data_IF_843404075724
#
_entry.id   IF_843404075724
#
_cell.length_a   1.000
_cell.length_b   1.000
_cell.length_c   1.000
_cell.angle_alpha   90.00
_cell.angle_beta   90.00
_cell.angle_gamma   90.00
#
_symmetry.space_group_name_H-M   'P 1'
#
loop_
_entity.id
_entity.type
_entity.pdbx_description
1 polymer ?
#
# COMPACT_ATOMS: atom_id res chain seq x y z
N UNK A 1 22.95 24.54 33.06
CA UNK A 1 23.77 25.99 32.69
C UNK A 1 23.81 26.80 31.71
N UNK A 2 23.94 28.11 31.86
CA UNK A 2 23.82 28.67 31.05
C UNK A 2 22.91 29.40 30.14
N UNK A 3 21.51 30.20 30.24
CA UNK A 3 21.56 31.56 30.50
C UNK A 3 23.04 32.54 30.00
N UNK A 4 22.56 33.05 28.73
CA UNK A 4 23.36 34.46 28.77
C UNK A 4 21.82 34.93 27.43
N UNK A 5 21.13 36.27 27.84
CA UNK A 5 20.02 37.20 27.59
C UNK A 5 21.16 38.20 26.33
N UNK A 6 20.18 39.00 25.89
CA UNK A 6 20.28 40.95 25.73
C UNK A 6 20.63 40.63 23.83
N UNK A 7 19.89 41.96 23.78
CA UNK A 7 18.87 42.83 24.19
C UNK A 7 17.94 43.71 22.63
N UNK A 8 16.73 43.93 22.64
CA UNK A 8 15.98 44.77 21.57
C UNK A 8 16.23 46.13 22.13
N UNK A 9 16.71 47.01 21.33
CA UNK A 9 16.64 48.23 21.56
C UNK A 9 15.02 49.19 21.07
N UNK A 10 14.62 49.74 22.01
CA UNK A 10 13.55 51.15 21.88
C UNK A 10 14.36 52.55 20.99
N UNK A 11 13.77 52.74 20.07
CA UNK A 11 14.09 54.12 19.63
C UNK A 11 12.08 54.48 19.69
N UNK A 12 12.18 55.83 20.59
CA UNK A 12 11.04 56.75 20.28
C UNK A 12 10.92 57.63 18.96
N UNK A 13 9.48 58.29 18.64
CA UNK A 13 9.88 59.02 17.77
C UNK A 13 9.27 60.32 18.18
N UNK A 14 9.83 61.32 17.90
CA UNK A 14 10.03 62.84 18.67
C UNK A 14 8.24 63.20 17.60
N UNK A 15 6.98 63.95 18.32
CA UNK A 15 5.91 64.35 17.56
C UNK A 15 6.12 65.85 18.48
N UNK A 16 5.96 67.39 17.36
CA UNK A 16 6.20 68.27 17.47
C UNK A 16 4.96 68.85 16.32
N UNK A 17 3.87 70.04 17.90
CA UNK A 17 3.19 70.52 17.20
C UNK A 17 3.80 71.70 16.44
N UNK A 18 3.06 72.84 15.09
CA UNK A 18 2.75 73.45 15.16
C UNK A 18 1.52 74.53 14.85
N UNK A 19 1.75 75.59 15.17
CA UNK A 19 0.36 76.53 16.01
C UNK A 19 0.17 76.83 14.69
N UNK A 20 -1.43 77.51 14.71
CA UNK A 20 -2.47 78.37 13.87
C UNK A 20 -1.97 80.10 13.80
N UNK A 21 -1.51 81.22 12.65
CA UNK A 21 -2.04 82.19 13.26
C UNK A 21 -3.58 82.17 11.87
N UNK A 22 -4.09 83.30 13.08
CA UNK A 22 -5.16 84.00 12.69
C UNK A 22 -5.39 85.74 12.15
N UNK A 23 -5.91 86.26 11.27
CA UNK A 23 -6.73 87.47 10.89
C UNK A 23 -5.42 88.73 11.15
N UNK A 24 -6.06 89.52 10.00
CA UNK A 24 -6.41 91.13 9.88
C UNK A 24 -6.96 91.42 8.97
N UNK A 25 -7.48 92.26 8.14
CA UNK A 25 -8.13 93.63 8.12
C UNK A 25 -8.22 93.76 7.16
N UNK A 26 -9.06 93.85 6.06
CA UNK A 26 -10.08 95.41 5.80
C UNK A 26 -9.47 97.04 4.88
N UNK A 27 -9.49 97.20 3.52
CA UNK A 27 -9.65 98.51 3.84
C UNK A 27 -10.26 98.56 2.21
N UNK A 28 -11.19 99.26 1.66
CA UNK A 28 -11.65 99.81 0.56
C UNK A 28 -11.83 101.24 -0.11
N UNK A 29 -11.53 101.56 -1.74
CA UNK A 29 -12.52 101.40 -2.36
C UNK A 29 -11.39 102.31 -3.95
N UNK A 30 -11.50 102.04 -5.26
CA UNK A 30 -12.98 102.50 -5.37
C UNK A 30 -13.54 101.42 -6.95
N UNK A 31 -14.62 100.86 -6.90
CA UNK A 31 -15.52 100.39 -8.00
C UNK A 31 -15.26 101.40 -8.82
N UNK A 32 -15.71 101.09 -9.93
CA UNK A 32 -16.37 100.17 -11.14
C UNK A 32 -15.85 99.49 -12.42
N UNK A 33 -14.84 99.32 -12.81
CA UNK A 33 -14.93 98.68 -13.85
C UNK A 33 -13.87 97.42 -13.91
N UNK A 34 -13.23 97.69 -12.85
CA UNK A 34 -12.15 96.34 -12.48
C UNK A 34 -13.23 94.87 -12.14
N UNK A 35 -14.50 95.01 -11.40
CA UNK A 35 -15.16 93.71 -11.26
C UNK A 35 -15.48 93.11 -11.98
N UNK A 36 -15.93 93.57 -13.20
CA UNK A 36 -16.20 92.60 -14.60
C UNK A 36 -14.65 91.93 -14.64
N UNK A 37 -13.87 92.70 -14.81
CA UNK A 37 -12.71 91.60 -15.53
C UNK A 37 -12.22 90.92 -14.19
N UNK A 38 -11.85 91.30 -13.26
CA UNK A 38 -12.23 90.31 -11.59
C UNK A 38 -12.95 89.19 -11.50
N UNK A 39 -14.25 89.40 -11.82
CA UNK A 39 -15.00 88.16 -11.92
C UNK A 39 -15.05 87.21 -13.44
N UNK A 40 -14.38 88.14 -14.17
CA UNK A 40 -14.33 86.99 -15.32
C UNK A 40 -12.54 85.90 -15.45
N UNK A 41 -11.79 86.93 -14.32
CA UNK A 41 -10.27 85.78 -14.10
C UNK A 41 -10.69 84.98 -13.09
N UNK A 42 -11.70 85.41 -12.00
CA UNK A 42 -12.29 84.15 -11.17
C UNK A 42 -12.65 83.31 -11.47
N UNK A 43 -13.57 83.70 -12.95
CA UNK A 43 -14.32 82.40 -13.45
C UNK A 43 -13.82 81.38 -14.22
N UNK A 44 -12.53 82.05 -14.77
CA UNK A 44 -11.28 81.65 -15.76
C UNK A 44 -10.50 80.36 -14.66
N UNK A 45 -9.94 81.27 -13.72
CA UNK A 45 -9.50 80.43 -12.14
C UNK A 45 -9.88 79.08 -11.91
N UNK A 46 -11.49 79.42 -11.87
CA UNK A 46 -12.63 78.02 -11.43
C UNK A 46 -12.33 77.40 -12.58
N UNK A 47 -12.51 77.79 -13.44
CA UNK A 47 -12.64 76.55 -14.81
C UNK A 47 -11.19 76.06 -14.69
N UNK A 48 -10.13 76.49 -14.59
CA UNK A 48 -8.93 75.90 -14.67
C UNK A 48 -8.60 75.25 -13.51
N UNK A 49 -9.63 75.64 -11.75
CA UNK A 49 -9.46 74.47 -10.73
C UNK A 49 -10.28 73.28 -11.43
N UNK A 50 -11.38 73.34 -11.51
CA UNK A 50 -12.17 72.07 -12.20
C UNK A 50 -11.47 71.51 -12.93
N UNK A 51 -11.21 72.09 -14.30
CA UNK A 51 -10.81 71.38 -15.09
C UNK A 51 -9.18 70.17 -14.36
N UNK A 52 -8.17 71.12 -13.24
CA UNK A 52 -7.28 70.71 -12.73
C UNK A 52 -7.72 69.21 -11.81
N UNK A 53 -8.63 69.21 -11.55
CA UNK A 53 -9.54 68.61 -10.64
C UNK A 53 -10.33 67.63 -11.02
N UNK A 54 -10.67 67.93 -12.30
CA UNK A 54 -11.32 66.83 -13.09
C UNK A 54 -10.16 65.72 -13.67
N UNK A 55 -8.82 66.77 -13.94
CA UNK A 55 -7.84 65.90 -14.70
C UNK A 55 -6.68 65.03 -13.33
N UNK A 56 -7.42 65.61 -11.73
CA UNK A 56 -6.63 64.86 -10.97
C UNK A 56 -7.54 63.68 -10.46
N UNK A 57 -8.62 63.61 -10.81
CA UNK A 57 -9.70 62.59 -10.07
C UNK A 57 -9.53 61.23 -11.43
N UNK A 58 -9.47 62.09 -12.65
CA UNK A 58 -9.22 61.12 -13.86
C UNK A 58 -7.93 60.05 -13.74
N UNK A 59 -7.32 60.89 -12.83
CA UNK A 59 -5.17 60.25 -12.88
C UNK A 59 -5.32 59.04 -11.30
N UNK A 60 -6.14 59.34 -10.55
CA UNK A 60 -6.38 58.28 -9.58
C UNK A 60 -7.31 57.34 -9.88
N UNK A 61 -8.28 57.44 -10.83
CA UNK A 61 -9.34 56.54 -11.80
C UNK A 61 -8.19 55.33 -12.63
N UNK A 62 -7.10 56.22 -13.29
CA UNK A 62 -5.87 55.20 -14.61
C UNK A 62 -5.13 54.74 -13.21
N UNK A 63 -4.76 54.48 -12.35
CA UNK A 63 -3.75 54.50 -10.88
C UNK A 63 -4.56 52.95 -10.40
N UNK A 64 -5.54 53.31 -10.50
CA UNK A 64 -6.47 52.03 -9.33
C UNK A 64 -7.21 50.79 -10.67
N UNK A 65 -7.09 51.26 -11.94
CA UNK A 65 -7.94 50.38 -12.73
C UNK A 65 -7.21 50.03 -13.97
N UNK A 66 -7.83 48.49 -14.20
CA UNK A 66 -7.80 47.42 -15.32
C UNK A 66 -6.76 47.77 -16.71
N UNK A 67 -7.09 47.02 -17.38
CA UNK A 67 -6.42 47.73 -19.41
C UNK A 67 -7.25 48.40 -19.85
N UNK A 68 -8.57 48.98 -19.36
CA UNK A 68 -9.21 49.63 -19.99
C UNK A 68 -9.34 50.82 -20.56
N UNK A 69 -7.83 51.50 -19.73
CA UNK A 69 -7.44 52.85 -19.58
C UNK A 69 -6.70 53.25 -20.28
N UNK A 70 -6.10 51.95 -21.65
CA UNK A 70 -5.27 52.60 -22.62
C UNK A 70 -5.48 53.35 -23.37
N UNK A 71 -6.84 53.15 -23.67
CA UNK A 71 -7.11 54.31 -24.38
C UNK A 71 -7.81 56.15 -24.21
N UNK A 72 -8.26 56.08 -22.68
CA UNK A 72 -8.32 57.50 -22.12
C UNK A 72 -6.87 58.14 -22.20
N UNK A 73 -5.44 57.01 -22.29
CA UNK A 73 -4.36 57.54 -22.54
C UNK A 73 -4.25 58.12 -23.76
N UNK A 74 -4.44 57.79 -24.16
CA UNK A 74 -4.07 57.62 -26.08
C UNK A 74 -4.67 59.17 -26.28
N UNK A 75 -5.92 59.11 -25.67
CA UNK A 75 -6.63 60.04 -25.62
C UNK A 75 -6.67 61.66 -25.51
N UNK A 76 -5.91 61.21 -23.92
CA UNK A 76 -5.01 62.47 -23.26
C UNK A 76 -3.75 62.86 -24.45
N UNK A 77 -3.16 61.85 -24.78
CA UNK A 77 -1.62 61.71 -25.93
C UNK A 77 -1.58 62.93 -26.93
N UNK A 78 -3.18 62.51 -27.68
CA UNK A 78 -4.07 63.09 -28.92
C UNK A 78 -4.23 64.36 -28.48
N UNK A 79 -4.82 64.83 -26.97
CA UNK A 79 -5.43 66.20 -27.14
C UNK A 79 -3.84 67.14 -26.62
N UNK A 80 -3.08 66.19 -25.62
CA UNK A 80 -1.68 66.88 -25.83
C UNK A 80 -1.00 67.42 -26.98
N UNK A 81 -1.31 66.31 -27.98
CA UNK A 81 -0.76 66.54 -29.23
C UNK A 81 -1.20 68.06 -29.95
N UNK A 82 -2.64 68.20 -29.46
CA UNK A 82 -3.41 69.08 -30.25
C UNK A 82 -2.92 70.58 -29.75
N UNK A 83 -3.06 70.34 -28.19
CA UNK A 83 -2.37 71.80 -27.55
C UNK A 83 -0.54 72.12 -27.91
N UNK A 84 0.01 71.37 -28.27
CA UNK A 84 1.48 71.45 -28.81
C UNK A 84 1.36 72.19 -30.08
N UNK A 85 0.45 71.79 -30.88
CA UNK A 85 0.25 71.97 -31.98
C UNK A 85 -0.58 73.80 -31.90
N UNK A 86 -1.47 74.00 -31.32
CA UNK A 86 -2.49 74.99 -30.92
C UNK A 86 -1.01 76.40 -30.58
N UNK A 87 0.08 75.56 -29.72
CA UNK A 87 1.06 76.38 -28.62
C UNK A 87 1.97 77.18 -29.84
N UNK A 88 2.48 75.94 -30.91
CA UNK A 88 3.25 75.90 -31.75
C UNK A 88 2.50 77.03 -32.89
N UNK A 89 0.93 77.17 -32.95
CA UNK A 89 0.54 78.38 -33.87
C UNK A 89 0.28 79.22 -33.23
N UNK A 90 0.28 79.28 -31.91
CA UNK A 90 -0.20 80.50 -31.27
C UNK A 90 1.72 81.30 -31.36
N UNK A 91 2.30 80.78 -30.63
CA UNK A 91 3.78 81.08 -30.94
C UNK A 91 4.34 81.34 -32.42
N UNK A 92 3.91 80.41 -33.14
CA UNK A 92 4.53 81.16 -34.24
C UNK A 92 3.05 81.86 -35.30
N UNK A 93 2.29 81.93 -34.73
CA UNK A 93 1.86 84.43 -34.98
C UNK A 93 2.54 84.68 -33.89
N UNK A 94 4.05 84.81 -34.94
CA UNK A 94 4.81 86.09 -34.32
C UNK A 94 3.48 87.55 -33.85
N UNK A 95 3.49 88.28 -33.07
CA UNK A 95 3.30 89.51 -32.39
C UNK A 95 4.43 89.93 -32.91
N UNK A 96 4.32 90.91 -34.58
CA UNK A 96 5.36 91.50 -35.05
C UNK A 96 5.72 92.53 -33.88
N UNK A 97 6.35 92.44 -32.67
CA UNK A 97 6.94 93.42 -32.07
C UNK A 97 7.94 94.35 -33.08
N UNK A 98 8.60 94.25 -33.59
CA UNK A 98 9.68 94.27 -34.76
C UNK A 98 9.16 95.44 -35.39
N UNK A 99 7.93 96.16 -35.53
CA UNK A 99 7.95 97.51 -35.88
C UNK A 99 7.16 98.34 -34.64
N UNK A 100 7.71 98.62 -34.05
CA UNK A 100 6.88 99.73 -33.21
C UNK A 100 6.53 101.22 -34.08
N UNK A 101 6.69 101.05 -35.11
CA UNK A 101 6.79 102.53 -36.21
C UNK A 101 5.46 101.39 -37.37
N UNK A 102 4.60 102.68 -37.61
CA UNK A 102 3.72 101.63 -39.05
C UNK A 102 4.68 102.34 -39.99
N UNK A 103 4.54 101.26 -41.21
CA UNK A 103 5.38 101.76 -42.34
C UNK A 103 6.01 103.21 -42.82
N UNK A 104 5.33 104.23 -42.24
CA UNK A 104 4.96 105.17 -42.21
C UNK A 104 6.27 106.66 -41.13
N UNK A 105 6.94 105.60 -40.53
CA UNK A 105 7.79 105.42 -39.61
C UNK A 105 7.28 106.64 -37.79
N UNK A 106 5.65 106.62 -38.14
CA UNK A 106 5.16 107.17 -36.59
C UNK A 106 5.41 106.16 -35.69
N UNK A 107 5.31 106.66 -34.29
CA UNK A 107 5.18 106.21 -33.47
C UNK A 107 3.28 106.19 -33.25
N UNK A 108 3.17 104.62 -33.13
CA UNK A 108 1.75 104.17 -32.80
C UNK A 108 0.63 105.13 -31.95
N UNK A 109 -0.33 105.76 -32.12
CA UNK A 109 -1.32 106.12 -31.36
C UNK A 109 -1.72 105.66 -29.83
N UNK A 110 -1.63 106.03 -28.73
CA UNK A 110 -1.79 105.86 -27.52
C UNK A 110 -2.76 104.12 -27.60
N UNK A 111 -3.91 104.43 -27.51
CA UNK A 111 -4.94 103.43 -28.13
C UNK A 111 -4.29 102.38 -28.71
N UNK A 112 -3.56 102.42 -30.20
CA UNK A 112 -2.79 101.06 -30.64
C UNK A 112 -1.96 100.60 -30.18
N UNK A 113 -1.13 101.31 -29.25
CA UNK A 113 -0.15 100.74 -28.27
C UNK A 113 -0.71 99.68 -26.88
N UNK A 114 -1.96 100.23 -26.76
CA UNK A 114 -2.71 99.19 -25.73
C UNK A 114 -3.64 98.40 -26.02
N UNK A 115 -4.37 98.40 -27.48
CA UNK A 115 -4.00 97.53 -27.80
C UNK A 115 -3.39 96.22 -28.34
N UNK A 116 -1.86 96.55 -28.77
CA UNK A 116 -1.26 95.82 -29.03
C UNK A 116 -0.47 94.96 -27.81
N UNK A 117 -0.22 96.01 -26.43
CA UNK A 117 0.20 95.72 -25.17
C UNK A 117 -1.14 94.52 -24.97
N UNK A 118 -2.45 95.15 -24.90
CA UNK A 118 -3.28 93.93 -24.30
C UNK A 118 -3.24 92.66 -25.18
N UNK A 119 -2.99 92.71 -26.75
CA UNK A 119 -3.02 91.57 -27.20
C UNK A 119 -1.57 90.44 -26.83
N UNK A 120 -0.44 91.37 -26.22
CA UNK A 120 0.46 90.58 -26.14
C UNK A 120 0.41 89.94 -24.75
N UNK A 121 -0.33 90.42 -23.97
CA UNK A 121 -0.66 90.58 -22.73
C UNK A 121 -1.75 88.71 -22.65
N UNK A 122 -2.65 88.96 -23.50
CA UNK A 122 -3.71 87.59 -24.12
C UNK A 122 -2.71 86.48 -24.58
N UNK A 123 -1.69 86.95 -25.20
CA UNK A 123 -0.99 85.56 -26.22
C UNK A 123 -0.49 85.17 -24.88
N UNK A 124 0.37 85.64 -24.12
CA UNK A 124 1.89 85.68 -23.05
C UNK A 124 0.28 84.52 -21.85
N UNK A 125 -0.57 85.02 -22.10
CA UNK A 125 -1.49 84.32 -20.84
C UNK A 125 -2.02 83.33 -21.45
N UNK A 126 -2.21 82.64 -22.96
CA UNK A 126 -2.14 81.49 -23.54
C UNK A 126 -1.40 80.91 -23.90
N UNK A 127 -0.56 81.23 -23.73
CA UNK A 127 1.07 80.47 -23.81
C UNK A 127 0.86 79.64 -22.70
N UNK A 128 1.27 80.71 -21.38
CA UNK A 128 1.23 80.43 -20.61
C UNK A 128 0.70 79.36 -19.62
N UNK A 129 -0.89 79.20 -20.13
CA UNK A 129 -2.11 78.81 -19.92
C UNK A 129 -1.60 77.09 -20.79
N UNK A 130 -1.37 77.06 -22.00
CA UNK A 130 -1.02 76.02 -22.93
C UNK A 130 0.31 75.30 -22.00
N UNK A 131 1.60 76.05 -21.65
CA UNK A 131 2.49 75.43 -21.03
C UNK A 131 2.24 74.76 -19.56
N UNK A 132 1.28 75.12 -19.18
CA UNK A 132 0.80 74.98 -17.39
C UNK A 132 0.56 73.44 -17.53
N UNK A 133 -0.73 73.34 -19.06
CA UNK A 133 -1.43 72.18 -19.48
C UNK A 133 -0.36 71.15 -19.98
N UNK A 134 1.01 71.36 -20.61
CA UNK A 134 1.35 70.58 -21.29
C UNK A 134 2.45 70.17 -19.76
N UNK A 135 2.79 70.74 -19.18
CA UNK A 135 3.23 70.38 -17.68
C UNK A 135 2.10 69.38 -17.14
N UNK A 136 1.32 69.85 -16.74
CA UNK A 136 0.57 68.83 -16.14
C UNK A 136 0.36 67.56 -16.66
N UNK A 137 0.30 67.00 -18.22
CA UNK A 137 0.41 66.28 -19.07
C UNK A 137 1.40 65.47 -18.91
N UNK A 138 3.01 66.00 -18.74
CA UNK A 138 3.81 65.42 -18.98
C UNK A 138 3.40 65.04 -17.18
N UNK A 139 3.42 65.44 -16.13
CA UNK A 139 3.69 65.22 -15.03
C UNK A 139 2.29 63.84 -15.12
N UNK A 140 1.34 63.31 -15.96
CA UNK A 140 0.09 62.84 -16.14
C UNK A 140 0.83 61.35 -16.40
N UNK A 141 1.82 61.63 -17.50
CA UNK A 141 2.49 60.75 -18.21
C UNK A 141 3.67 60.01 -17.38
N UNK A 142 3.93 60.55 -16.87
CA UNK A 142 5.44 60.06 -15.54
C UNK A 142 4.78 59.06 -14.57
N UNK A 143 3.42 59.81 -14.45
CA UNK A 143 3.08 59.03 -13.21
C UNK A 143 2.12 57.83 -13.69
N UNK A 144 2.14 58.11 -14.55
CA UNK A 144 0.92 56.55 -15.65
C UNK A 144 2.39 55.21 -15.76
N UNK A 145 3.94 55.97 -16.49
CA UNK A 145 4.75 55.00 -16.45
C UNK A 145 5.41 54.63 -15.23
N UNK A 146 5.39 55.41 -13.83
CA UNK A 146 5.46 54.93 -12.74
C UNK A 146 4.88 53.48 -12.30
N UNK A 147 3.28 53.75 -12.32
CA UNK A 147 2.57 52.89 -11.56
C UNK A 147 2.45 51.61 -12.92
N UNK A 148 2.32 51.71 -13.93
CA UNK A 148 3.11 50.53 -15.22
C UNK A 148 4.30 49.91 -14.18
N UNK A 149 5.31 50.53 -14.35
CA UNK A 149 6.67 50.06 -13.84
C UNK A 149 6.10 49.28 -12.92
N UNK A 150 5.33 49.79 -11.53
CA UNK A 150 5.39 49.48 -10.21
C UNK A 150 4.96 47.62 -10.38
N UNK A 151 3.65 47.94 -11.04
CA UNK A 151 2.55 47.28 -11.37
C UNK A 151 3.59 45.52 -11.83
N UNK A 152 4.24 46.20 -13.03
CA UNK A 152 5.35 45.27 -13.57
C UNK A 152 6.18 44.72 -12.42
N UNK A 153 6.95 45.28 -11.98
CA UNK A 153 7.90 45.05 -10.68
C UNK A 153 7.05 43.94 -9.85
N UNK A 154 6.16 44.70 -9.73
CA UNK A 154 4.77 43.12 -8.56
C UNK A 154 4.84 42.14 -9.32
N UNK A 155 4.55 42.05 -10.13
CA UNK A 155 4.27 40.84 -11.46
C UNK A 155 5.54 40.35 -11.20
N UNK A 156 6.71 40.91 -11.54
CA UNK A 156 8.15 40.36 -11.93
C UNK A 156 8.44 39.17 -9.92
N UNK A 157 8.06 40.21 -9.23
CA UNK A 157 8.18 39.91 -7.43
C UNK A 157 7.54 38.14 -7.45
N UNK A 158 6.21 38.91 -7.64
CA UNK A 158 5.13 37.09 -8.16
C UNK A 158 5.63 36.28 -8.76
N UNK A 159 6.34 36.75 -9.77
CA UNK A 159 6.65 35.62 -10.77
C UNK A 159 8.11 34.89 -10.06
N UNK A 160 8.79 35.57 -10.03
CA UNK A 160 9.72 35.22 -8.91
C UNK A 160 9.61 34.32 -7.77
N UNK A 161 8.86 34.48 -6.64
CA UNK A 161 7.93 34.19 -5.50
C UNK A 161 7.67 32.52 -5.91
N UNK A 162 6.99 32.55 -7.24
CA UNK A 162 6.05 31.20 -7.55
C UNK A 162 7.27 30.07 -7.70
N UNK A 163 7.97 30.87 -8.90
CA UNK A 163 9.51 30.02 -9.59
C UNK A 163 10.55 29.59 -8.13
N UNK A 164 10.29 30.58 -7.04
CA UNK A 164 11.25 29.71 -6.18
C UNK A 164 10.33 28.59 -5.07
N UNK A 165 8.99 28.84 -5.33
CA UNK A 165 8.48 27.92 -4.51
C UNK A 165 8.28 26.58 -5.26
N UNK A 166 8.23 26.46 -6.98
CA UNK A 166 8.00 25.78 -7.64
C UNK A 166 9.36 25.00 -7.80
N UNK A 167 10.61 25.61 -7.32
CA UNK A 167 12.28 24.72 -7.44
C UNK A 167 12.01 24.18 -5.58
N UNK A 168 11.64 24.39 -4.86
CA UNK A 168 11.48 24.49 -3.31
C UNK A 168 10.91 22.87 -3.46
N UNK A 169 9.36 22.62 -4.18
CA UNK A 169 9.03 21.59 -4.53
C UNK A 169 9.27 20.49 -5.37
N UNK A 170 10.18 20.60 -6.55
CA UNK A 170 11.14 20.10 -6.87
C UNK A 170 11.91 19.49 -6.64
N UNK A 171 12.91 19.79 -5.65
CA UNK A 171 14.31 19.75 -4.67
C UNK A 171 13.35 18.58 -4.14
N UNK A 172 12.17 19.17 -3.10
CA UNK A 172 11.50 18.04 -2.59
C UNK A 172 10.89 17.03 -3.05
N UNK A 173 10.27 16.69 -4.28
CA UNK A 173 10.41 15.70 -5.11
C UNK A 173 11.16 15.22 -5.22
N UNK A 174 12.61 15.58 -5.28
CA UNK A 174 13.76 14.74 -5.60
C UNK A 174 14.46 14.11 -4.65
N UNK A 175 13.98 14.63 -3.73
CA UNK A 175 13.90 14.12 -2.22
C UNK A 175 13.53 12.80 -1.62
N UNK A 176 11.89 13.15 -2.32
CA UNK A 176 11.30 11.99 -1.97
C UNK A 176 11.27 10.90 -2.93
N UNK A 177 11.78 11.42 -4.42
CA UNK A 177 11.76 9.81 -5.48
C UNK A 177 13.46 9.27 -4.88
N UNK A 178 14.57 9.97 -4.24
CA UNK A 178 15.42 9.27 -3.60
C UNK A 178 15.53 8.56 -2.74
N UNK A 179 14.33 8.79 -1.47
CA UNK A 179 14.11 7.89 0.08
C UNK A 179 13.26 6.72 -1.03
N UNK A 180 12.49 7.14 -1.51
CA UNK A 180 11.68 6.10 -2.33
C UNK A 180 12.39 4.48 -2.96
N UNK A 181 13.45 5.40 -3.57
CA UNK A 181 14.68 4.21 -3.98
C UNK A 181 15.27 3.45 -3.27
N UNK A 182 15.80 4.58 -2.17
CA UNK A 182 16.32 3.38 -1.19
C UNK A 182 15.37 2.35 -0.51
N UNK A 183 14.33 2.69 -0.54
CA UNK A 183 13.53 1.99 0.08
C UNK A 183 13.02 0.62 -0.78
N UNK A 184 12.59 1.05 -2.13
CA UNK A 184 12.93 0.04 -2.86
C UNK A 184 13.96 -0.98 -2.72
N UNK A 185 15.47 -0.49 -2.69
CA UNK A 185 16.42 -1.47 -2.45
C UNK A 185 16.90 -2.26 -1.47
N UNK A 186 16.18 -1.63 -0.56
CA UNK A 186 15.78 -2.01 0.78
C UNK A 186 15.41 -3.52 1.05
N UNK A 187 13.86 -3.40 0.21
CA UNK A 187 12.61 -4.05 0.15
C UNK A 187 13.33 -5.13 -0.45
N UNK A 188 14.19 -5.05 -1.80
CA UNK A 188 14.41 -5.97 -2.83
C UNK A 188 16.16 -6.74 -2.20
N UNK A 189 16.25 -6.06 -1.11
CA UNK A 189 17.49 -6.79 -0.80
C UNK A 189 16.53 -7.91 0.62
N UNK A 190 15.76 -7.63 1.27
CA UNK A 190 14.60 -8.30 2.02
C UNK A 190 13.90 -9.32 1.07
N UNK A 191 13.70 -8.82 0.30
CA UNK A 191 12.94 -10.11 -0.61
C UNK A 191 13.77 -10.74 -0.73
N UNK A 192 14.98 -10.80 -1.56
CA UNK A 192 16.31 -11.98 -1.70
C UNK A 192 16.44 -12.54 -0.35
N UNK A 193 16.78 -11.65 0.79
CA UNK A 193 17.29 -12.93 2.03
C UNK A 193 16.10 -13.42 2.54
N UNK A 194 14.54 -13.43 2.22
CA UNK A 194 13.31 -14.40 2.29
C UNK A 194 13.53 -15.56 1.54
N UNK A 195 13.85 -14.78 -0.08
CA UNK A 195 13.78 -16.36 -0.84
C UNK A 195 15.19 -17.19 -0.17
N UNK A 196 15.97 -17.02 -0.37
CA UNK A 196 17.00 -17.66 0.33
C UNK A 196 16.88 -18.29 2.15
N UNK A 197 16.05 -17.51 2.25
CA UNK A 197 15.60 -18.71 3.87
C UNK A 197 14.19 -19.44 3.76
N UNK A 198 13.55 -19.43 3.01
CA UNK A 198 12.95 -20.16 2.04
C UNK A 198 12.36 -21.58 1.34
N UNK A 199 14.27 -21.26 1.06
CA UNK A 199 15.04 -22.40 -0.08
C UNK A 199 15.63 -23.33 0.81
N UNK A 200 16.31 -22.39 1.95
CA UNK A 200 17.10 -23.18 3.51
C UNK A 200 16.30 -24.07 4.07
N UNK A 201 14.35 -23.86 4.10
CA UNK A 201 13.68 -24.23 4.74
C UNK A 201 13.42 -25.02 4.17
N UNK A 202 13.32 -25.25 2.70
CA UNK A 202 13.11 -26.66 2.02
C UNK A 202 13.72 -27.23 1.47
N UNK A 203 14.92 -27.16 2.02
CA UNK A 203 16.25 -28.15 1.75
C UNK A 203 16.04 -28.89 3.12
N UNK A 204 15.78 -28.03 4.46
CA UNK A 204 15.35 -29.02 5.51
C UNK A 204 14.25 -29.91 5.53
N UNK A 205 13.42 -29.26 5.09
CA UNK A 205 12.32 -30.17 5.26
C UNK A 205 12.31 -31.37 4.34
N UNK A 206 12.66 -31.36 3.41
CA UNK A 206 13.11 -32.62 2.13
C UNK A 206 14.05 -33.12 2.85
N UNK A 207 15.21 -32.72 3.61
CA UNK A 207 15.95 -33.61 3.85
C UNK A 207 15.43 -34.87 4.84
N UNK A 208 15.07 -33.66 6.31
CA UNK A 208 13.66 -34.46 7.33
C UNK A 208 12.48 -35.72 7.02
N UNK A 209 12.09 -34.98 5.69
CA UNK A 209 11.31 -36.05 5.06
C UNK A 209 11.52 -37.51 4.49
N UNK A 210 12.76 -37.40 3.75
CA UNK A 210 13.58 -38.37 3.52
C UNK A 210 14.18 -39.15 4.53
N UNK A 211 14.51 -38.80 5.81
CA UNK A 211 15.24 -39.30 7.08
C UNK A 211 14.04 -40.31 7.67
N UNK A 212 12.73 -39.30 7.23
CA UNK A 212 11.46 -39.87 8.09
C UNK A 212 10.80 -41.07 7.35
N UNK A 213 11.34 -40.96 6.26
CA UNK A 213 10.68 -41.78 5.26
C UNK A 213 11.77 -43.37 5.36
N UNK A 214 12.93 -42.99 5.43
CA UNK A 214 14.44 -43.79 5.67
C UNK A 214 13.98 -44.91 7.20
N UNK A 215 13.76 -44.09 8.19
CA UNK A 215 13.44 -44.38 9.59
C UNK A 215 11.57 -45.47 9.96
N UNK A 216 11.12 -44.63 8.86
CA UNK A 216 9.47 -45.83 8.85
C UNK A 216 9.78 -47.23 7.91
N UNK A 217 10.72 -47.14 6.94
CA UNK A 217 11.02 -48.00 6.20
C UNK A 217 11.81 -49.40 7.59
N UNK A 218 12.65 -48.59 8.32
CA UNK A 218 13.87 -49.31 8.82
C UNK A 218 12.65 -50.14 9.91
N UNK A 219 11.49 -49.37 10.69
CA UNK A 219 10.75 -49.68 11.49
C UNK A 219 9.46 -51.10 10.85
N UNK A 220 9.39 -50.68 9.62
CA UNK A 220 8.66 -51.95 9.17
C UNK A 220 9.48 -53.23 8.78
N UNK A 221 10.53 -53.53 8.14
CA UNK A 221 11.63 -54.10 8.45
C UNK A 221 12.37 -54.71 9.82
N UNK A 222 12.18 -54.17 10.94
CA UNK A 222 12.07 -54.56 12.26
C UNK A 222 11.18 -55.83 12.66
N UNK A 223 9.93 -54.77 12.27
CA UNK A 223 8.46 -55.34 12.69
C UNK A 223 8.37 -56.64 11.91
N UNK A 224 8.62 -56.92 10.40
CA UNK A 224 9.01 -58.17 9.83
C UNK A 224 9.65 -59.02 10.55
N UNK A 225 10.93 -58.47 10.60
CA UNK A 225 11.53 -59.80 11.32
C UNK A 225 10.85 -60.23 13.00
N UNK A 226 10.42 -58.82 13.54
CA UNK A 226 9.22 -59.57 15.16
C UNK A 226 8.60 -60.88 14.18
N UNK A 227 7.53 -60.07 13.97
CA UNK A 227 6.66 -61.17 12.88
C UNK A 227 6.95 -62.64 12.63
N UNK A 228 7.86 -62.92 12.22
CA UNK A 228 9.21 -63.97 11.70
C UNK A 228 9.25 -64.83 12.85
N UNK A 229 10.23 -63.99 14.02
CA UNK A 229 10.43 -64.48 15.40
C UNK A 229 9.35 -64.80 15.85
N UNK A 230 8.14 -64.17 16.15
CA UNK A 230 6.80 -64.77 16.71
C UNK A 230 6.28 -66.03 15.55
N UNK A 231 6.47 -65.91 14.99
CA UNK A 231 5.92 -67.28 13.82
C UNK A 231 6.77 -68.10 13.99
N UNK A 232 8.35 -68.13 14.09
CA UNK A 232 8.99 -69.60 14.86
C UNK A 232 8.61 -69.35 16.02
N UNK A 233 8.40 -68.40 17.28
CA UNK A 233 8.18 -68.73 18.55
C UNK A 233 7.55 -69.67 18.43
N UNK A 234 6.01 -69.54 17.60
CA UNK A 234 4.62 -69.96 17.74
C UNK A 234 4.60 -71.70 17.33
N UNK A 235 5.78 -72.01 16.25
CA UNK A 235 5.94 -72.82 15.57
C UNK A 235 6.68 -73.84 16.76
N UNK A 236 7.54 -73.06 17.33
CA UNK A 236 8.03 -73.91 18.40
C UNK A 236 7.29 -74.91 19.25
N UNK A 237 6.53 -73.47 19.83
CA UNK A 237 5.74 -73.72 20.90
C UNK A 237 4.70 -74.99 20.66
N UNK A 238 4.14 -74.81 19.38
CA UNK A 238 3.55 -76.08 18.94
C UNK A 238 4.18 -76.99 18.80
N UNK A 239 5.20 -77.46 17.90
CA UNK A 239 5.54 -78.52 18.02
C UNK A 239 6.08 -79.36 19.29
N UNK A 240 6.67 -78.44 20.69
CA UNK A 240 6.21 -78.83 21.80
C UNK A 240 5.27 -79.28 22.21
N UNK A 241 4.61 -78.44 22.34
CA UNK A 241 3.33 -78.46 22.88
C UNK A 241 2.39 -80.34 22.26
N UNK A 242 2.67 -80.03 21.07
CA UNK A 242 2.77 -81.48 20.25
C UNK A 242 3.02 -82.96 20.44
N UNK A 243 4.64 -82.42 20.70
CA UNK A 243 5.33 -83.93 21.58
C UNK A 243 5.14 -84.07 22.88
N UNK A 244 4.44 -83.28 23.51
CA UNK A 244 3.87 -83.22 24.74
C UNK A 244 2.94 -84.00 25.08
N UNK A 245 2.08 -83.63 24.05
CA UNK A 245 0.29 -84.43 24.38
C UNK A 245 0.78 -85.57 23.37
N UNK A 246 1.10 -85.66 22.43
CA UNK A 246 1.86 -87.08 21.74
C UNK A 246 2.55 -87.81 22.78
N UNK A 247 3.58 -88.31 24.26
CA UNK A 247 3.85 -88.55 24.96
C UNK A 247 2.73 -88.63 26.48
N UNK A 248 2.38 -87.40 26.74
CA UNK A 248 0.55 -87.87 27.49
C UNK A 248 0.01 -89.12 26.87
N UNK A 249 -0.31 -88.67 25.67
CA UNK A 249 -1.36 -90.15 24.77
C UNK A 249 -0.93 -91.15 25.50
N UNK A 250 0.57 -91.35 24.96
CA UNK A 250 1.55 -92.76 25.10
C UNK A 250 1.24 -93.20 26.45
N UNK A 251 1.48 -92.39 27.63
CA UNK A 251 1.88 -92.38 28.36
C UNK A 251 0.00 -93.34 29.14
N UNK A 252 -0.87 -92.12 28.83
CA UNK A 252 -2.26 -92.51 29.26
C UNK A 252 -2.72 -94.39 28.59
N UNK A 253 -2.06 -94.42 27.60
CA UNK A 253 -2.27 -95.64 26.57
C UNK A 253 -1.63 -96.68 27.71
N UNK A 254 -0.33 -95.99 27.99
CA UNK A 254 0.21 -97.72 28.14
C UNK A 254 -0.40 -97.77 30.04
N UNK A 255 -0.75 -96.70 30.68
CA UNK A 255 -1.16 -96.57 32.06
C UNK A 255 -2.38 -97.52 31.76
N UNK A 256 -3.94 -97.06 30.97
CA UNK A 256 -4.77 -97.81 30.95
C UNK A 256 -4.51 -99.58 30.51
N UNK A 257 -3.29 -99.56 29.56
CA UNK A 257 -3.07 -101.24 29.33
C UNK A 257 -2.41 -102.07 30.38
N UNK A 258 -2.29 -101.39 31.71
CA UNK A 258 -1.46 -101.93 32.82
C UNK A 258 -2.59 -102.80 33.79
N UNK A 259 -1.89 -104.12 34.64
CA UNK A 259 -3.11 -104.76 34.75
C UNK A 259 -3.57 -104.36 35.98
N UNK A 260 -3.53 -103.16 36.38
CA UNK A 260 -3.88 -102.42 37.80
C UNK A 260 -5.36 -101.74 37.03
N UNK A 261 -5.45 -101.33 35.62
CA UNK A 261 -6.75 -100.65 35.65
C UNK A 261 -7.51 -101.73 34.28
N UNK A 262 -6.48 -103.10 34.11
CA UNK A 262 -7.75 -103.65 33.16
C UNK A 262 -7.99 -104.83 34.02
N UNK A 263 -7.45 -105.17 35.28
CA UNK A 263 -8.18 -106.18 36.11
C UNK A 263 -9.50 -105.90 37.14
N UNK A 264 -9.92 -104.89 37.58
CA UNK A 264 -11.10 -104.47 37.71
C UNK A 264 -12.05 -104.09 36.94
N UNK A 265 -11.73 -103.56 35.34
CA UNK A 265 -12.67 -103.53 34.51
C UNK A 265 -12.96 -105.27 33.85
N UNK A 266 -12.03 -105.72 33.76
CA UNK A 266 -12.53 -107.51 33.70
C UNK A 266 -13.04 -108.25 34.97
N UNK A 267 -13.01 -107.67 35.75
CA UNK A 267 -13.92 -107.98 37.23
C UNK A 267 -15.30 -107.96 36.73
N UNK A 268 -15.89 -106.42 36.85
CA UNK A 268 -17.24 -106.19 37.18
C UNK A 268 -17.29 -106.43 35.70
N UNK A 269 -16.91 -106.29 34.47
CA UNK A 269 -17.39 -106.97 33.54
C UNK A 269 -18.30 -108.53 33.38
N UNK A 270 -17.44 -109.26 34.02
CA UNK A 270 -17.22 -110.75 34.33
C UNK A 270 -18.10 -111.29 35.20
N UNK A 271 -18.95 -109.82 36.37
CA UNK A 271 -19.90 -110.19 37.24
C UNK A 271 -20.66 -109.62 36.19
N UNK A 272 -20.74 -108.84 35.84
CA UNK A 272 -22.37 -108.17 34.99
C UNK A 272 -22.98 -108.48 33.64
N UNK A 273 -22.04 -109.35 32.87
CA UNK A 273 -22.49 -109.62 31.76
C UNK A 273 -21.70 -111.40 31.52
N UNK A 274 -22.93 -111.89 30.38
CA UNK A 274 -22.31 -113.04 30.19
C UNK A 274 -21.23 -112.39 28.85
N UNK A 275 -20.76 -113.94 28.67
CA UNK A 275 -19.60 -114.13 27.44
C UNK A 275 -20.11 -114.53 26.61
N UNK A 276 -20.27 -112.95 25.74
CA UNK A 276 -20.58 -112.70 24.18
C UNK A 276 -19.87 -112.03 23.64
N UNK A 277 -20.17 -111.51 22.12
CA UNK A 277 -19.20 -110.29 21.55
C UNK A 277 -19.68 -108.69 21.83
N UNK A 278 -21.02 -108.99 22.56
CA UNK A 278 -20.77 -107.19 23.30
C UNK A 278 -20.23 -107.01 24.44
N UNK A 279 -19.36 -108.08 25.11
CA UNK A 279 -18.63 -108.28 26.09
C UNK A 279 -17.37 -107.89 26.07
N UNK A 280 -16.49 -108.03 24.84
CA UNK A 280 -15.44 -107.47 24.36
C UNK A 280 -15.34 -106.06 23.89
N UNK A 281 -16.47 -105.99 23.09
CA UNK A 281 -16.96 -104.13 22.57
C UNK A 281 -17.04 -103.15 23.76
N UNK A 282 -17.70 -103.83 24.88
CA UNK A 282 -18.12 -103.17 26.13
C UNK A 282 -16.83 -103.16 26.90
N UNK A 283 -16.05 -104.20 26.86
CA UNK A 283 -14.25 -104.04 27.61
C UNK A 283 -13.51 -103.15 26.93
N UNK A 284 -13.60 -102.80 25.22
CA UNK A 284 -12.56 -102.28 24.64
C UNK A 284 -13.08 -100.50 24.59
N UNK A 285 -14.42 -100.95 25.17
CA UNK A 285 -15.36 -98.70 24.98
C UNK A 285 -14.73 -98.31 26.58
N UNK A 286 -14.69 -99.19 27.32
CA UNK A 286 -14.51 -98.79 28.71
C UNK A 286 -13.15 -98.43 29.12
N UNK A 287 -12.23 -99.62 28.14
CA UNK A 287 -10.99 -98.93 28.42
C UNK A 287 -10.66 -97.16 27.31
N UNK A 288 -10.97 -97.49 26.66
CA UNK A 288 -11.49 -96.10 25.69
C UNK A 288 -11.73 -95.00 26.50
N UNK A 289 -13.01 -95.27 27.09
CA UNK A 289 -13.49 -94.46 28.21
C UNK A 289 -12.14 -94.03 29.18
N UNK A 290 -11.89 -94.80 30.37
CA UNK A 290 -10.71 -95.04 30.83
C UNK A 290 -9.57 -94.31 30.27
N UNK A 291 -9.12 -94.42 29.07
CA UNK A 291 -7.95 -93.54 28.74
C UNK A 291 -8.50 -92.06 28.28
N UNK A 292 -9.34 -91.89 27.84
CA UNK A 292 -9.70 -90.50 27.64
C UNK A 292 -10.18 -89.52 29.27
N UNK A 293 -10.23 -90.55 30.00
CA UNK A 293 -10.42 -90.02 31.84
C UNK A 293 -8.97 -89.68 31.87
N UNK A 294 -7.91 -90.58 31.71
CA UNK A 294 -6.79 -91.01 32.48
C UNK A 294 -5.60 -89.67 31.82
N UNK A 295 -6.09 -89.70 30.28
CA UNK A 295 -5.42 -88.37 29.35
C UNK A 295 -6.33 -86.83 29.98
N UNK A 296 -7.51 -86.59 30.36
CA UNK A 296 -7.58 -85.69 30.55
C UNK A 296 -7.17 -84.88 31.95
N UNK A 297 -6.88 -86.04 32.91
CA UNK A 297 -6.39 -85.95 33.94
C UNK A 297 -5.31 -85.22 33.98
N UNK A 298 -4.61 -86.44 33.81
CA UNK A 298 -2.63 -85.84 33.16
C UNK A 298 -2.52 -84.72 32.68
N UNK A 299 -3.45 -84.45 31.45
CA UNK A 299 -3.09 -83.39 30.84
C UNK A 299 -3.73 -82.13 31.48
N UNK A 300 -4.83 -81.68 32.14
CA UNK A 300 -4.60 -81.34 34.11
C UNK A 300 -3.39 -80.66 34.45
N UNK A 301 -3.04 -82.20 35.02
CA UNK A 301 -1.82 -82.14 35.60
C UNK A 301 -0.93 -81.38 35.14
N UNK A 302 -0.69 -81.45 33.83
CA UNK A 302 0.80 -80.94 33.08
C UNK A 302 0.84 -79.67 32.94
N UNK A 303 -0.88 -79.19 32.88
CA UNK A 303 -0.73 -77.66 32.48
C UNK A 303 -0.63 -76.90 33.83
N UNK A 304 -0.82 -77.56 35.47
CA UNK A 304 -0.71 -77.20 36.26
C UNK A 304 0.41 -77.03 36.87
N UNK A 305 1.79 -77.86 36.55
CA UNK A 305 2.80 -77.90 36.59
C UNK A 305 3.77 -76.88 35.49
N UNK A 306 3.08 -76.18 34.79
CA UNK A 306 3.39 -75.43 33.39
C UNK A 306 3.90 -75.84 32.74
N UNK A 307 3.81 -77.49 32.28
CA UNK A 307 4.70 -78.17 31.37
C UNK A 307 4.18 -78.05 30.43
N UNK A 308 2.58 -77.77 30.31
CA UNK A 308 1.76 -77.67 28.65
C UNK A 308 1.24 -76.21 29.00
N UNK A 309 1.87 -75.52 28.28
CA UNK A 309 1.20 -74.07 27.78
C UNK A 309 -0.14 -74.54 26.78
N UNK A 310 -1.52 -74.39 27.46
CA UNK A 310 -2.68 -74.59 26.97
C UNK A 310 -2.75 -73.49 25.60
N UNK A 311 -2.14 -73.50 25.03
CA UNK A 311 -1.98 -72.62 23.18
C UNK A 311 -2.37 -73.90 22.86
N UNK A 312 -1.87 -75.15 22.63
CA UNK A 312 -2.28 -75.87 21.55
C UNK A 312 -3.72 -76.53 22.20
N UNK A 313 -4.55 -75.76 22.45
CA UNK A 313 -5.86 -76.66 22.34
C UNK A 313 -6.12 -77.08 21.58
N UNK A 314 -6.92 -78.75 21.44
CA UNK A 314 -7.05 -79.72 20.38
C UNK A 314 -8.01 -79.14 18.85
N UNK A 315 -8.89 -77.86 19.43
CA UNK A 315 -9.46 -77.11 17.98
C UNK A 315 -8.61 -77.04 16.88
N UNK A 316 -7.26 -76.40 16.65
CA UNK A 316 -6.48 -76.37 15.18
C UNK A 316 -6.35 -77.57 15.04
N UNK A 317 -5.93 -78.62 15.87
CA UNK A 317 -5.61 -79.82 15.18
C UNK A 317 -7.28 -80.23 14.44
N UNK A 318 -8.09 -80.47 15.44
CA UNK A 318 -9.56 -81.13 14.72
C UNK A 318 -9.47 -80.17 13.19
N UNK A 319 -9.39 -79.09 13.70
CA UNK A 319 -9.90 -78.57 12.31
C UNK A 319 -9.03 -78.39 11.27
N UNK A 320 -7.68 -78.69 11.26
CA UNK A 320 -6.58 -78.78 10.40
C UNK A 320 -6.62 -79.90 9.88
N UNK A 321 -6.92 -81.50 10.73
CA UNK A 321 -7.17 -82.81 10.12
C UNK A 321 -8.64 -82.92 9.39
N UNK A 322 -9.60 -82.67 9.64
CA UNK A 322 -10.76 -82.29 9.40
C UNK A 322 -10.57 -81.77 7.62
N UNK A 323 -10.19 -80.23 7.44
CA UNK A 323 -10.04 -79.51 6.89
C UNK A 323 -8.91 -80.69 5.87
N UNK A 324 -7.72 -81.43 5.92
CA UNK A 324 -7.45 -82.59 4.98
C UNK A 324 -7.57 -83.08 4.98
N UNK A 325 -8.76 -83.88 5.19
CA UNK A 325 -9.14 -84.79 5.10
C UNK A 325 -11.02 -84.52 4.28
N UNK A 326 -11.22 -83.58 4.80
CA UNK A 326 -12.24 -82.73 3.76
C UNK A 326 -11.73 -82.12 2.20
N UNK A 327 -10.38 -81.92 2.40
CA UNK A 327 -9.74 -81.52 0.97
C UNK A 327 -9.52 -82.76 0.28
N UNK A 328 -9.17 -84.15 0.93
CA UNK A 328 -8.55 -85.46 0.43
C UNK A 328 -10.04 -86.16 -0.02
N UNK A 329 -10.63 -85.88 0.66
CA UNK A 329 -12.24 -86.48 0.19
C UNK A 329 -12.84 -85.52 -0.85
N UNK A 330 -13.04 -84.18 -1.32
CA UNK A 330 -13.44 -83.68 -2.46
C UNK A 330 -12.37 -83.83 -3.43
N UNK A 331 -11.00 -83.65 -3.77
CA UNK A 331 -10.35 -84.12 -4.30
C UNK A 331 -10.46 -85.33 -4.68
N UNK A 332 -11.32 -86.34 -3.73
CA UNK A 332 -11.58 -87.91 -4.72
C UNK A 332 -12.44 -88.19 -5.27
N UNK A 333 -13.48 -87.60 -4.79
CA UNK A 333 -14.79 -86.98 -4.97
C UNK A 333 -15.30 -86.80 -6.10
N UNK A 334 -14.88 -85.21 -6.27
CA UNK A 334 -15.32 -84.38 -7.66
C UNK A 334 -14.18 -85.02 -8.75
N UNK A 335 -14.90 -85.10 -9.99
CA UNK A 335 -14.31 -85.57 -11.23
C UNK A 335 -13.38 -84.34 -11.28
N UNK A 336 -12.22 -84.69 -12.08
CA UNK A 336 -11.45 -83.72 -12.06
C UNK A 336 -11.39 -83.20 -13.30
N UNK A 337 -11.71 -81.80 -12.78
CA UNK A 337 -11.93 -80.84 -13.86
C UNK A 337 -11.82 -80.97 -15.50
N UNK A 338 -12.45 -81.15 -16.52
CA UNK A 338 -11.80 -81.89 -17.97
C UNK A 338 -10.91 -80.44 -18.04
N UNK A 339 -9.65 -81.11 -18.71
CA UNK A 339 -8.54 -80.33 -18.75
C UNK A 339 -9.05 -79.27 -19.96
N UNK A 340 -8.41 -77.99 -19.51
CA UNK A 340 -8.83 -76.50 -20.63
C UNK A 340 -8.32 -77.71 -21.97
N UNK A 341 -9.22 -77.15 -22.72
CA UNK A 341 -9.10 -77.70 -24.48
C UNK A 341 -7.61 -76.90 -24.33
N UNK A 342 -6.79 -77.92 -24.93
CA UNK A 342 -5.22 -77.41 -25.48
C UNK A 342 -5.27 -76.42 -26.28
N UNK A 343 -4.61 -75.49 -26.04
CA UNK A 343 -4.91 -74.17 -26.77
C UNK A 343 -3.47 -74.72 -28.08
N UNK A 344 -4.47 -74.99 -28.90
CA UNK A 344 -3.40 -75.84 -30.46
C UNK A 344 -3.15 -73.92 -31.03
N UNK A 345 -2.27 -73.92 -30.38
CA UNK A 345 -1.44 -72.26 -31.54
C UNK A 345 -1.44 -72.86 -32.83
N UNK A 346 -2.35 -72.91 -33.69
CA UNK A 346 -1.86 -73.29 -35.20
C UNK A 346 -1.58 -71.44 -35.11
N UNK A 347 -0.65 -71.11 -35.71
CA UNK A 347 0.05 -69.83 -36.06
C UNK A 347 -1.29 -70.18 -37.77
N UNK A 348 -1.93 -69.18 -37.53
CA UNK A 348 -2.73 -68.61 -38.65
C UNK A 348 -1.59 -67.39 -39.96
N UNK A 349 -1.28 -67.97 -40.60
CA UNK A 349 -0.40 -67.63 -41.55
C UNK A 349 -1.23 -66.53 -42.60
#
# INVERSE_FOLDING_TARGET
MSKVPSPQPQTTIPSTPAKPISSLSTTPPPQEQSQAESQNTLSQLWTLTTDIQRSSNIATDIVEGDASNTGQLKALLEHAKDIVVRLRQVVATEVEFGELRDQNGRLPTYEQLVDRLSSAFRHQRAVNQMSAKLISLNYIANMNNFAKNRQLQKAIARGRKQILELQDNVTSLEESVDDLTTEVDVQKANAERLKLSLDSTRVLLETTMTEYRTEMSRQRDVLKKQQGLIGDLWKSKFNQDFFLDALLGLFSLWTVNTMIVEYPIAAVLNISMHPSRRRLWARQFSKFIMFLLVYRKVKLGAASYGLHNGIGAAKPYITSTFGALYTALTTRLLPRPPLPPAITDTPDT
#
